data_IF_713394058506
#
_entry.id   IF_713394058506
#
_cell.length_a   1.000
_cell.length_b   1.000
_cell.length_c   1.000
_cell.angle_alpha   90.00
_cell.angle_beta   90.00
_cell.angle_gamma   90.00
#
_symmetry.space_group_name_H-M   'P 1'
#
loop_
_entity.id
_entity.type
_entity.pdbx_description
1 polymer ?
#
# COMPACT_ATOMS: atom_id res chain seq x y z
N UNK A 1 14.57 -35.78 30.90
CA UNK A 1 13.91 -34.45 30.62
C UNK A 1 12.39 -35.27 30.06
N UNK A 2 11.44 -35.32 30.66
CA UNK A 2 10.13 -35.46 29.97
C UNK A 2 9.88 -34.63 28.71
N UNK A 3 9.69 -35.09 27.11
CA UNK A 3 9.18 -34.65 26.36
C UNK A 3 7.97 -33.97 26.54
N UNK A 4 7.62 -32.76 26.27
CA UNK A 4 5.90 -31.74 26.41
C UNK A 4 5.28 -33.18 25.67
N UNK A 5 4.36 -33.56 25.88
CA UNK A 5 2.79 -34.14 25.56
C UNK A 5 2.21 -33.07 24.69
N UNK A 6 1.17 -33.30 23.64
CA UNK A 6 0.90 -32.38 23.01
C UNK A 6 -0.69 -32.67 24.02
N UNK A 7 -1.55 -31.47 23.76
CA UNK A 7 -2.96 -32.07 24.13
C UNK A 7 -3.62 -32.15 22.74
N UNK A 8 -4.48 -33.06 23.62
CA UNK A 8 -5.57 -33.56 22.24
C UNK A 8 -5.94 -32.34 21.38
N UNK A 9 -5.90 -32.29 20.24
CA UNK A 9 -6.65 -31.62 18.70
C UNK A 9 -5.91 -30.19 18.81
N UNK A 10 -4.44 -29.97 19.46
CA UNK A 10 -3.48 -28.82 19.62
C UNK A 10 -3.07 -28.59 17.74
N UNK A 11 -2.92 -29.57 17.14
CA UNK A 11 -2.64 -29.26 15.46
C UNK A 11 -3.86 -28.95 14.86
N UNK A 12 -4.98 -29.33 15.42
CA UNK A 12 -6.40 -28.42 14.46
C UNK A 12 -6.56 -27.54 14.52
N UNK A 13 -6.04 -26.83 15.86
CA UNK A 13 -6.36 -24.98 16.41
C UNK A 13 -5.26 -24.25 16.01
N UNK A 14 -4.33 -25.12 15.66
CA UNK A 14 -2.71 -24.58 15.03
C UNK A 14 -3.11 -24.30 13.57
N UNK A 15 -3.83 -25.28 13.11
CA UNK A 15 -4.14 -25.40 11.63
C UNK A 15 -5.36 -24.26 11.44
N UNK A 16 -6.34 -23.96 12.31
CA UNK A 16 -7.26 -23.20 11.90
C UNK A 16 -7.00 -21.52 12.24
N UNK A 17 -6.15 -21.11 13.39
CA UNK A 17 -5.01 -20.16 13.12
C UNK A 17 -4.32 -19.79 12.55
N UNK A 18 -3.53 -20.67 12.08
CA UNK A 18 -2.49 -20.39 10.54
C UNK A 18 -3.14 -19.70 9.51
N UNK A 19 -3.73 -20.83 9.15
CA UNK A 19 -4.90 -20.18 8.18
C UNK A 19 -5.78 -19.10 7.94
N UNK A 20 -6.15 -19.18 9.24
CA UNK A 20 -7.00 -17.63 9.66
C UNK A 20 -5.76 -16.02 9.71
N UNK A 21 -4.82 -16.42 10.05
CA UNK A 21 -3.87 -15.39 9.74
C UNK A 21 -3.00 -15.22 9.18
N UNK A 22 -2.73 -16.29 8.21
CA UNK A 22 -1.74 -16.30 6.79
C UNK A 22 -0.19 -16.54 7.69
N UNK A 23 -0.17 -16.51 8.67
CA UNK A 23 1.08 -17.05 9.23
C UNK A 23 1.25 -18.08 10.44
N UNK A 24 2.40 -18.76 10.30
CA UNK A 24 2.85 -19.66 11.25
C UNK A 24 4.42 -18.75 12.05
N UNK A 25 3.47 -18.86 13.36
CA UNK A 25 4.53 -18.71 14.09
C UNK A 25 5.74 -19.41 14.49
N UNK A 26 6.85 -18.74 15.40
CA UNK A 26 7.73 -19.67 16.20
C UNK A 26 7.11 -20.88 17.01
N UNK A 27 6.15 -20.40 17.79
CA UNK A 27 5.34 -21.14 18.89
C UNK A 27 5.14 -22.43 17.75
N UNK A 28 4.35 -21.81 17.01
CA UNK A 28 3.55 -23.13 16.20
C UNK A 28 4.28 -23.88 15.51
N UNK A 29 5.58 -23.60 14.57
CA UNK A 29 6.54 -24.52 14.67
C UNK A 29 7.54 -25.42 15.47
N UNK A 30 7.68 -24.50 16.71
CA UNK A 30 8.12 -25.25 17.94
C UNK A 30 7.00 -26.64 18.37
N UNK A 31 5.63 -26.36 17.83
CA UNK A 31 4.55 -27.00 18.65
C UNK A 31 4.75 -28.22 17.36
N UNK A 32 4.42 -28.26 15.86
CA UNK A 32 4.44 -29.14 14.81
C UNK A 32 5.84 -29.93 14.98
N UNK A 33 7.36 -29.27 15.36
CA UNK A 33 8.12 -30.25 15.52
C UNK A 33 8.21 -31.16 16.96
N UNK A 34 7.63 -30.96 18.25
CA UNK A 34 7.09 -31.44 18.45
C UNK A 34 6.15 -32.57 18.42
N UNK A 35 5.17 -32.42 17.69
CA UNK A 35 4.18 -33.58 17.35
C UNK A 35 4.47 -34.30 16.21
N UNK A 36 5.93 -33.81 15.39
CA UNK A 36 6.54 -34.82 14.68
C UNK A 36 7.95 -36.04 15.23
N UNK A 37 7.84 -35.65 16.75
CA UNK A 37 8.44 -36.19 17.44
C UNK A 37 7.70 -37.06 18.67
N UNK A 38 6.36 -37.24 18.45
CA UNK A 38 5.57 -38.48 19.09
C UNK A 38 5.64 -39.67 17.98
N UNK A 39 5.56 -41.13 18.70
CA UNK A 39 6.07 -42.40 18.02
C UNK A 39 4.85 -42.38 17.34
N UNK A 40 3.80 -41.82 17.25
CA UNK A 40 2.74 -42.59 16.61
C UNK A 40 1.64 -41.15 16.24
N UNK A 41 1.81 -40.40 15.02
CA UNK A 41 0.85 -39.68 14.46
C UNK A 41 -0.45 -40.48 14.06
N UNK A 42 -1.09 -39.68 14.24
CA UNK A 42 -2.69 -40.37 13.60
C UNK A 42 -2.71 -39.97 11.77
N UNK A 43 -3.57 -40.84 11.09
CA UNK A 43 -3.88 -40.20 9.71
C UNK A 43 -4.45 -38.78 9.95
N UNK A 44 -5.01 -38.27 10.69
CA UNK A 44 -5.74 -37.15 10.71
C UNK A 44 -4.58 -35.63 11.11
N UNK A 45 -3.53 -36.14 11.58
CA UNK A 45 -2.80 -34.97 11.80
C UNK A 45 -1.67 -35.13 10.95
N UNK A 46 -1.56 -35.82 10.24
CA UNK A 46 -0.42 -36.29 9.32
C UNK A 46 -1.35 -35.39 7.98
N UNK A 47 -2.39 -35.55 7.76
CA UNK A 47 -3.06 -35.10 6.62
C UNK A 47 -3.31 -33.33 6.85
N UNK A 48 -2.96 -32.97 8.43
CA UNK A 48 -3.18 -31.23 9.14
C UNK A 48 -1.63 -30.91 8.30
N UNK A 49 -0.85 -31.53 9.09
CA UNK A 49 0.60 -31.46 9.06
C UNK A 49 0.87 -31.26 7.32
N UNK A 50 0.61 -31.88 6.71
CA UNK A 50 0.81 -32.01 4.71
C UNK A 50 0.16 -31.05 4.40
N UNK A 51 -1.02 -30.41 4.99
CA UNK A 51 -1.58 -29.46 4.55
C UNK A 51 -1.15 -28.09 4.73
N UNK A 52 -0.84 -28.05 5.86
CA UNK A 52 0.41 -26.41 6.20
C UNK A 52 1.43 -26.80 5.45
N UNK A 53 2.41 -28.07 5.43
CA UNK A 53 3.68 -27.94 4.60
C UNK A 53 3.42 -27.20 2.76
N UNK A 54 1.87 -27.84 2.32
CA UNK A 54 1.96 -27.16 1.43
C UNK A 54 1.26 -25.91 0.98
N UNK A 55 0.67 -25.64 1.68
CA UNK A 55 0.38 -24.17 2.34
C UNK A 55 1.63 -23.45 2.21
N UNK A 56 2.39 -23.43 2.93
CA UNK A 56 3.89 -22.81 2.90
C UNK A 56 4.39 -22.91 1.53
N UNK A 57 4.68 -24.03 1.26
CA UNK A 57 5.10 -24.57 -0.09
C UNK A 57 4.64 -23.56 -1.42
N UNK A 58 3.05 -23.34 -1.04
CA UNK A 58 2.43 -22.59 -2.12
C UNK A 58 2.55 -20.99 -1.95
N UNK A 59 3.14 -20.12 -0.69
CA UNK A 59 3.22 -18.90 -0.45
C UNK A 59 1.69 -18.10 0.45
N UNK A 60 0.77 -19.80 0.52
CA UNK A 60 -0.48 -19.38 1.35
C UNK A 60 -0.06 -18.82 2.40
N UNK A 61 1.00 -19.64 3.14
CA UNK A 61 0.92 -19.53 4.60
C UNK A 61 2.59 -18.75 4.90
N UNK A 62 3.05 -17.73 5.73
CA UNK A 62 3.91 -17.28 5.92
C UNK A 62 4.84 -17.83 7.37
N UNK A 63 6.14 -18.08 7.62
CA UNK A 63 6.52 -18.08 8.66
C UNK A 63 7.15 -17.13 9.01
N UNK A 64 6.91 -16.60 10.23
CA UNK A 64 7.16 -15.84 11.56
C UNK A 64 8.02 -16.34 12.40
N UNK A 65 8.99 -15.64 13.01
CA UNK A 65 10.18 -16.07 14.26
C UNK A 65 9.48 -15.63 15.07
N UNK A 66 8.43 -15.24 15.30
CA UNK A 66 7.98 -14.64 17.18
C UNK A 66 7.30 -15.39 17.90
N UNK A 67 7.16 -15.26 18.90
CA UNK A 67 6.91 -16.31 20.07
C UNK A 67 5.11 -16.38 20.73
N UNK A 68 4.35 -15.38 19.91
CA UNK A 68 2.86 -15.37 20.06
C UNK A 68 2.47 -14.66 19.28
N UNK A 69 0.89 -15.03 18.62
CA UNK A 69 0.30 -13.68 17.39
C UNK A 69 -1.01 -13.53 18.14
N UNK A 70 -0.72 -12.50 19.19
CA UNK A 70 -1.54 -11.44 20.50
C UNK A 70 -0.57 -10.41 20.14
N UNK A 71 -1.71 -9.28 19.32
CA UNK A 71 -1.34 -8.11 18.97
C UNK A 71 -0.97 -7.98 17.29
N UNK A 72 -1.27 -8.73 16.30
CA UNK A 72 -1.17 -8.46 15.40
C UNK A 72 -2.53 -8.76 14.33
N UNK A 73 -3.00 -7.03 14.49
CA UNK A 73 -3.89 -7.12 13.02
C UNK A 73 -3.01 -7.34 11.96
N UNK A 74 -3.24 -7.81 11.30
CA UNK A 74 -2.68 -8.66 9.94
C UNK A 74 -2.28 -6.94 9.61
N UNK A 75 -1.38 -6.21 9.72
CA UNK A 75 -1.44 -4.95 9.18
C UNK A 75 -0.67 -5.40 7.30
N UNK A 76 -1.79 -5.45 6.70
CA UNK A 76 -1.03 -5.40 5.36
C UNK A 76 -0.36 -4.55 5.08
N UNK A 77 1.12 -5.05 4.55
CA UNK A 77 2.19 -4.31 4.11
C UNK A 77 1.85 -3.49 2.77
N UNK A 78 2.10 -2.64 2.36
CA UNK A 78 1.90 -1.59 1.47
C UNK A 78 3.13 -0.85 0.95
N UNK A 79 3.24 -0.40 0.10
CA UNK A 79 4.34 1.03 -0.14
C UNK A 79 3.35 2.39 -0.25
N UNK A 80 3.79 3.64 -0.07
CA UNK A 80 3.40 4.65 -0.47
C UNK A 80 4.03 5.07 -1.91
N UNK A 81 3.39 5.80 -3.09
CA UNK A 81 3.99 6.49 -3.94
C UNK A 81 3.02 8.08 -3.77
N UNK A 82 4.02 8.96 -3.32
CA UNK A 82 3.47 10.21 -3.43
C UNK A 82 4.23 11.43 -4.97
N UNK A 83 3.45 11.57 -5.78
CA UNK A 83 3.85 12.34 -6.56
C UNK A 83 3.60 13.74 -6.61
N UNK A 84 5.26 13.87 -6.53
CA UNK A 84 5.44 15.66 -6.29
C UNK A 84 5.62 16.24 -7.68
N UNK A 85 5.03 17.15 -7.70
CA UNK A 85 5.19 17.88 -9.59
C UNK A 85 4.61 17.57 -10.53
N UNK A 86 4.07 18.51 -11.11
CA UNK A 86 3.35 18.29 -12.55
C UNK A 86 2.89 19.72 -12.96
N UNK A 87 1.78 19.61 -13.80
CA UNK A 87 1.29 21.03 -14.79
C UNK A 87 1.72 22.11 -14.01
N UNK A 88 0.79 22.50 -12.27
CA UNK A 88 0.53 23.46 -12.00
C UNK A 88 1.96 23.87 -11.33
N UNK A 89 3.43 23.06 -11.18
CA UNK A 89 4.72 23.56 -11.06
C UNK A 89 5.17 24.57 -12.17
N UNK A 90 4.39 23.95 -13.50
CA UNK A 90 4.83 25.12 -14.64
C UNK A 90 4.32 26.01 -14.89
N UNK A 91 2.84 26.25 -14.39
CA UNK A 91 1.87 27.97 -14.33
C UNK A 91 2.44 28.56 -13.33
N UNK A 92 3.87 28.24 -12.68
CA UNK A 92 4.01 29.32 -11.76
C UNK A 92 3.69 28.90 -9.92
N UNK A 93 2.80 28.15 -9.84
CA UNK A 93 2.72 28.00 -8.20
C UNK A 93 3.35 26.24 -8.04
N UNK A 94 3.78 26.34 -7.58
CA UNK A 94 4.75 24.67 -6.99
C UNK A 94 3.82 24.14 -5.42
N UNK A 95 2.29 23.89 -5.81
CA UNK A 95 1.40 23.74 -4.71
C UNK A 95 2.14 22.93 -3.75
N UNK A 96 3.41 21.95 -3.57
CA UNK A 96 4.15 20.71 -2.87
C UNK A 96 4.49 21.85 -1.73
N UNK A 97 4.71 23.48 -2.70
CA UNK A 97 6.04 24.30 -1.59
C UNK A 97 4.57 25.14 -0.61
N UNK A 98 3.37 25.09 -1.21
CA UNK A 98 2.89 25.97 0.10
C UNK A 98 2.83 25.35 1.41
N UNK A 99 2.52 26.60 2.24
CA UNK A 99 2.89 26.26 3.29
C UNK A 99 1.53 26.25 4.48
N UNK A 100 1.46 24.83 4.75
CA UNK A 100 -0.19 24.41 5.47
C UNK A 100 -0.21 24.62 6.92
N UNK A 101 -0.19 25.15 8.09
CA UNK A 101 0.40 25.12 9.50
C UNK A 101 1.97 25.28 9.50
N UNK A 102 2.43 26.32 8.58
CA UNK A 102 3.68 26.54 8.53
C UNK A 102 4.79 25.24 7.80
N UNK A 103 3.94 24.06 7.38
CA UNK A 103 4.74 23.05 6.73
C UNK A 103 4.53 22.49 5.53
N UNK A 104 5.48 22.65 4.64
CA UNK A 104 5.37 22.69 2.89
C UNK A 104 3.78 21.11 2.84
N UNK A 105 2.99 21.06 2.28
CA UNK A 105 2.25 20.25 1.77
C UNK A 105 2.79 18.82 1.14
N UNK A 106 4.09 19.19 0.18
CA UNK A 106 4.73 17.55 0.08
C UNK A 106 5.32 17.47 1.39
N UNK A 107 5.93 17.72 2.30
CA UNK A 107 6.66 17.26 3.68
C UNK A 107 5.25 16.73 4.11
N UNK A 108 4.05 17.81 4.18
CA UNK A 108 3.18 16.93 5.49
C UNK A 108 2.86 15.54 5.14
N UNK A 109 2.00 15.41 3.72
CA UNK A 109 1.91 14.37 2.93
C UNK A 109 2.90 13.07 3.46
N UNK A 110 4.15 13.33 2.99
CA UNK A 110 5.29 12.21 3.12
C UNK A 110 5.08 12.05 4.51
N UNK A 111 5.09 13.17 5.23
CA UNK A 111 5.10 12.30 6.86
C UNK A 111 3.84 11.42 7.42
N UNK A 112 2.96 12.02 6.91
CA UNK A 112 1.61 10.81 7.06
C UNK A 112 1.41 9.52 6.24
N UNK A 113 2.23 9.69 5.14
CA UNK A 113 2.80 8.18 4.43
C UNK A 113 3.72 7.51 5.40
N UNK A 114 4.93 8.32 5.96
CA UNK A 114 5.63 7.35 6.61
C UNK A 114 5.19 6.80 8.13
N UNK A 115 3.93 7.52 8.27
CA UNK A 115 3.14 7.13 9.22
C UNK A 115 2.15 5.83 9.50
N UNK A 116 2.07 5.85 8.15
CA UNK A 116 1.37 4.38 7.62
C UNK A 116 2.49 3.14 7.07
N UNK A 117 3.65 3.40 6.58
CA UNK A 117 4.57 2.40 5.91
C UNK A 117 5.62 3.05 6.32
N UNK A 118 7.03 2.33 6.58
CA UNK A 118 8.42 2.07 5.93
C UNK A 118 8.66 2.61 4.97
N UNK A 119 8.23 2.23 3.36
CA UNK A 119 8.44 2.09 2.11
C UNK A 119 7.87 3.38 1.47
N UNK A 120 8.23 4.56 1.72
CA UNK A 120 7.58 6.12 0.83
C UNK A 120 8.33 6.36 -0.18
N UNK A 121 7.99 6.43 -1.55
CA UNK A 121 8.47 6.89 -2.55
C UNK A 121 7.83 8.10 -2.93
N UNK A 122 9.48 9.16 -3.15
CA UNK A 122 8.82 10.07 -3.84
C UNK A 122 8.58 10.47 -5.41
N UNK A 123 7.75 10.51 -6.36
CA UNK A 123 8.19 10.90 -7.39
C UNK A 123 7.91 12.17 -8.09
N UNK A 124 9.06 12.92 -8.65
CA UNK A 124 9.31 14.41 -9.11
C UNK A 124 9.76 14.12 -10.33
N UNK A 125 10.29 15.08 -11.16
CA UNK A 125 11.00 15.71 -12.40
C UNK A 125 11.74 16.65 -11.73
N UNK A 126 11.53 17.00 -10.68
CA UNK A 126 12.65 18.22 -10.03
C UNK A 126 13.28 18.17 -8.66
N UNK A 127 13.87 16.92 -8.70
CA UNK A 127 15.39 16.77 -7.03
C UNK A 127 15.44 17.44 -6.07
N UNK A 128 16.13 18.35 -7.19
CA UNK A 128 16.86 19.26 -6.55
C UNK A 128 16.38 20.83 -5.57
N UNK A 129 15.06 20.48 -6.42
CA UNK A 129 14.25 21.75 -5.71
C UNK A 129 13.23 21.32 -4.57
N UNK A 130 12.85 20.14 -4.20
CA UNK A 130 12.59 19.43 -3.33
C UNK A 130 13.60 18.65 -2.34
N UNK A 131 14.69 18.79 -2.22
CA UNK A 131 15.93 18.21 -1.53
C UNK A 131 15.34 18.01 0.22
N UNK A 132 15.30 19.24 0.57
CA UNK A 132 15.15 20.18 1.91
C UNK A 132 13.93 19.96 2.25
N UNK A 133 12.89 19.35 1.21
CA UNK A 133 11.54 19.45 1.83
C UNK A 133 10.88 17.60 2.39
N UNK A 134 11.95 17.00 1.50
CA UNK A 134 11.14 15.64 1.16
C UNK A 134 12.20 14.93 2.75
N UNK A 135 11.30 14.22 3.48
CA UNK A 135 12.48 13.49 4.18
C UNK A 135 13.02 12.67 4.27
N UNK A 136 14.68 11.98 4.88
CA UNK A 136 15.23 11.36 4.36
C UNK A 136 15.01 10.13 4.58
N UNK A 137 13.92 9.78 5.47
CA UNK A 137 13.50 8.11 5.20
C UNK A 137 12.74 8.10 4.19
N UNK A 138 12.22 8.92 2.93
CA UNK A 138 11.66 8.73 1.40
C UNK A 138 12.57 8.43 0.46
N UNK A 139 12.68 7.54 -0.30
CA UNK A 139 13.41 7.59 -1.43
C UNK A 139 12.28 8.25 -2.38
N UNK A 140 13.09 9.30 -3.25
CA UNK A 140 13.06 9.77 -4.42
C UNK A 140 13.22 9.19 -5.20
N UNK A 141 12.47 9.00 -6.39
CA UNK A 141 12.62 8.67 -7.84
C UNK A 141 12.97 9.86 -9.06
N UNK A 142 13.58 10.03 -9.79
CA UNK A 142 13.04 10.74 -10.85
C UNK A 142 12.73 10.94 -11.67
N UNK A 143 11.63 11.60 -12.17
CA UNK A 143 10.68 11.36 -13.36
C UNK A 143 11.45 11.90 -14.58
N UNK A 144 11.89 10.81 -15.22
CA UNK A 144 12.69 11.15 -16.50
C UNK A 144 11.56 10.95 -17.85
N UNK A 145 11.67 12.18 -18.50
CA UNK A 145 10.79 12.20 -19.74
C UNK A 145 11.40 11.28 -20.74
N UNK A 146 10.33 10.62 -21.62
CA UNK A 146 11.21 10.20 -23.23
C UNK A 146 12.01 11.59 -23.86
N UNK A 147 13.01 10.61 -24.65
CA UNK A 147 13.47 11.78 -25.77
C UNK A 147 12.93 12.26 -26.44
N UNK A 148 12.65 14.03 -26.49
CA UNK A 148 12.05 15.14 -27.07
C UNK A 148 10.75 15.42 -26.37
N UNK A 149 10.59 14.96 -25.08
CA UNK A 149 9.13 14.90 -24.37
C UNK A 149 9.54 16.28 -23.83
N UNK A 150 8.97 16.85 -22.91
CA UNK A 150 8.58 17.75 -22.03
C UNK A 150 8.69 17.10 -20.13
N UNK A 151 9.35 17.53 -19.28
CA UNK A 151 9.59 16.97 -17.96
C UNK A 151 8.14 17.08 -17.31
N UNK A 152 7.57 15.81 -17.39
CA UNK A 152 6.21 15.68 -16.36
C UNK A 152 4.98 15.49 -17.67
N UNK A 153 4.53 14.28 -17.65
CA UNK A 153 3.34 13.92 -18.96
C UNK A 153 2.42 13.61 -17.81
N UNK A 154 2.02 14.17 -16.44
CA UNK A 154 0.96 14.40 -15.78
C UNK A 154 1.17 12.86 -14.89
N UNK A 155 0.57 12.50 -13.96
CA UNK A 155 0.94 11.85 -12.48
C UNK A 155 0.64 10.52 -12.97
N UNK A 156 0.36 10.28 -13.97
CA UNK A 156 -0.17 8.83 -14.61
C UNK A 156 1.25 8.20 -15.40
N UNK A 157 1.96 8.57 -15.60
CA UNK A 157 3.57 8.37 -15.64
C UNK A 157 3.93 8.30 -14.40
N UNK A 158 4.05 9.17 -13.64
CA UNK A 158 4.91 9.49 -12.24
C UNK A 158 4.26 7.87 -11.48
N UNK A 159 3.43 7.97 -11.44
CA UNK A 159 2.78 6.33 -10.93
C UNK A 159 3.47 5.63 -11.67
N UNK A 160 3.16 5.22 -12.79
CA UNK A 160 3.92 4.02 -13.22
C UNK A 160 5.43 3.94 -13.38
N UNK A 161 6.19 5.05 -13.06
CA UNK A 161 7.75 5.15 -12.64
C UNK A 161 8.07 4.12 -11.07
N UNK A 162 6.71 4.98 -10.51
CA UNK A 162 6.60 4.58 -8.88
C UNK A 162 6.72 2.86 -9.15
N UNK A 163 5.49 2.18 -9.57
CA UNK A 163 5.41 1.34 -9.65
C UNK A 163 6.53 0.32 -10.25
N UNK A 164 7.01 0.87 -10.61
CA UNK A 164 8.80 -0.38 -10.98
C UNK A 164 9.78 -0.14 -9.98
N UNK A 165 9.64 0.73 -9.03
CA UNK A 165 10.28 0.54 -7.11
C UNK A 165 10.06 -0.48 -6.20
N UNK A 166 8.50 -0.31 -6.66
CA UNK A 166 8.02 -0.97 -5.34
C UNK A 166 7.56 -2.52 -5.71
N UNK A 167 7.73 -3.23 -4.43
CA UNK A 167 7.65 -5.32 -4.34
C UNK A 167 6.35 -5.21 -3.66
N UNK A 168 5.98 -4.28 -2.93
CA UNK A 168 4.59 -4.57 -1.73
C UNK A 168 3.47 -5.15 -2.95
N UNK A 169 2.50 -5.86 -1.77
CA UNK A 169 1.68 -6.50 -3.26
C UNK A 169 0.56 -5.00 -3.21
N UNK A 170 0.50 -4.58 -2.48
CA UNK A 170 -0.36 -2.75 -2.14
C UNK A 170 0.60 -1.85 -2.23
N UNK A 171 -0.21 -0.90 -2.97
CA UNK A 171 0.86 0.54 -3.34
C UNK A 171 -0.64 1.59 -3.07
N UNK A 172 0.10 2.66 -2.07
CA UNK A 172 -1.28 3.59 -1.23
C UNK A 172 -0.70 4.74 -2.07
N UNK A 173 -1.51 5.02 -2.93
CA UNK A 173 -0.66 6.22 -3.95
C UNK A 173 -1.33 7.76 -3.47
N UNK A 174 -0.90 8.59 -3.65
CA UNK A 174 -0.98 9.96 -3.40
C UNK A 174 -0.62 11.12 -3.51
N UNK A 175 -1.43 12.43 -4.34
CA UNK A 175 -1.13 13.86 -4.11
C UNK A 175 -0.25 14.48 -2.91
N UNK A 176 0.49 15.43 -3.39
CA UNK A 176 1.44 15.94 -2.74
C UNK A 176 0.72 17.52 -2.34
N UNK A 177 -0.94 17.52 -2.72
CA UNK A 177 -1.77 18.88 -2.69
C UNK A 177 -2.40 18.62 -1.79
N UNK A 178 -2.92 17.53 -0.69
CA UNK A 178 -3.93 16.75 0.23
C UNK A 178 -3.33 17.49 2.19
N UNK A 179 -4.06 19.04 2.16
CA UNK A 179 -3.68 19.50 3.35
C UNK A 179 -4.20 18.77 4.69
N UNK A 180 -5.75 18.05 4.28
CA UNK A 180 -6.39 17.30 5.30
C UNK A 180 -6.11 16.17 5.47
N UNK A 181 -4.84 15.66 4.81
CA UNK A 181 -4.55 13.65 4.75
C UNK A 181 -4.62 13.62 6.38
N UNK A 182 -5.44 12.44 6.73
CA UNK A 182 -4.87 12.09 8.14
C UNK A 182 -4.08 10.27 8.15
N UNK A 183 -3.00 10.35 8.75
CA UNK A 183 -2.81 8.99 8.86
C UNK A 183 -3.90 7.63 9.37
N UNK A 184 -4.44 8.16 10.47
CA UNK A 184 -5.93 7.38 10.77
C UNK A 184 -6.93 6.82 9.94
N UNK A 185 -6.76 8.03 9.04
CA UNK A 185 -8.33 7.38 7.50
C UNK A 185 -7.35 6.12 7.00
N UNK A 186 -6.25 6.59 6.12
CA UNK A 186 -5.46 5.64 5.63
C UNK A 186 -5.05 4.54 6.37
N UNK A 187 -4.50 4.14 7.57
CA UNK A 187 -4.52 3.25 8.28
C UNK A 187 -5.93 2.13 8.12
N UNK A 188 -7.10 2.88 8.46
CA UNK A 188 -8.45 2.60 8.61
C UNK A 188 -8.83 1.71 6.97
N UNK A 189 -8.65 2.63 5.69
CA UNK A 189 -8.52 1.93 4.61
C UNK A 189 -7.93 0.97 4.43
N UNK A 190 -6.24 0.90 4.96
CA UNK A 190 -5.81 -0.27 4.48
C UNK A 190 -5.54 -1.79 5.54
N UNK A 191 -6.91 -1.25 6.70
CA UNK A 191 -7.59 -2.94 7.39
C UNK A 191 -8.86 -3.36 6.20
N UNK A 192 -9.08 -2.24 5.31
CA UNK A 192 -10.16 -3.29 4.38
C UNK A 192 -9.68 -3.79 2.88
N UNK A 193 -8.56 -4.00 2.92
CA UNK A 193 -7.79 -4.38 1.92
C UNK A 193 -7.77 -5.98 1.67
N UNK A 194 -7.58 -6.91 2.52
CA UNK A 194 -7.90 -7.98 2.51
C UNK A 194 -8.89 -8.41 2.18
N UNK A 195 -10.42 -7.49 2.29
CA UNK A 195 -11.68 -8.13 1.91
C UNK A 195 -11.87 -7.91 0.49
N UNK A 196 -10.99 -7.25 0.03
CA UNK A 196 -10.66 -6.80 -1.64
C UNK A 196 -10.81 -8.38 -2.21
N UNK A 197 -11.64 -8.45 -3.29
CA UNK A 197 -10.97 -9.51 -4.38
C UNK A 197 -10.03 -9.30 -5.35
N UNK A 198 -9.31 -10.54 -5.95
CA UNK A 198 -8.26 -10.62 -6.72
C UNK A 198 -8.41 -9.77 -7.72
N UNK A 199 -9.07 -9.96 -8.80
CA UNK A 199 -9.57 -8.87 -9.64
C UNK A 199 -9.53 -7.87 -9.50
N UNK A 200 -9.77 -7.29 -8.73
CA UNK A 200 -9.91 -5.56 -8.20
C UNK A 200 -8.58 -4.90 -8.26
N UNK A 201 -8.39 -4.10 -9.05
CA UNK A 201 -6.82 -3.37 -9.25
C UNK A 201 -6.97 -2.52 -8.17
N UNK A 202 -7.83 -1.76 -8.08
CA UNK A 202 -7.53 -0.46 -7.20
C UNK A 202 -9.02 -0.30 -5.93
N UNK A 203 -8.57 0.38 -4.96
CA UNK A 203 -9.23 0.64 -3.65
C UNK A 203 -9.37 2.03 -3.83
N UNK A 204 -10.28 2.84 -4.17
CA UNK A 204 -10.37 4.40 -4.25
C UNK A 204 -11.56 4.64 -3.89
N UNK A 205 -11.43 6.37 -3.49
CA UNK A 205 -12.69 6.73 -3.16
C UNK A 205 -13.36 7.25 -4.59
N UNK A 206 -14.80 7.87 -4.46
CA UNK A 206 -15.73 8.36 -5.82
C UNK A 206 -16.12 9.35 -5.39
N UNK A 207 -15.75 10.61 -6.18
CA UNK A 207 -17.22 11.79 -6.23
C UNK A 207 -18.29 11.61 -7.30
N UNK A 208 -18.95 12.41 -6.86
CA UNK A 208 -19.75 12.43 -8.24
C UNK A 208 -19.35 12.59 -9.98
N UNK A 209 -18.18 12.98 -10.14
CA UNK A 209 -17.46 13.42 -11.16
C UNK A 209 -16.45 12.01 -11.65
N UNK A 210 -16.01 11.30 -10.95
CA UNK A 210 -14.99 10.34 -11.14
C UNK A 210 -14.19 9.39 -10.18
N UNK A 211 -13.73 9.17 -10.22
CA UNK A 211 -12.92 8.35 -9.04
C UNK A 211 -12.05 9.27 -8.42
N UNK A 212 -11.21 9.19 -7.19
CA UNK A 212 -10.09 9.85 -6.95
C UNK A 212 -8.75 9.42 -6.68
N UNK A 213 -8.31 9.13 -7.87
CA UNK A 213 -6.91 8.11 -8.12
C UNK A 213 -5.94 8.40 -7.39
N UNK A 214 -5.46 9.91 -7.06
CA UNK A 214 -3.92 10.40 -6.50
C UNK A 214 -4.86 10.33 -4.79
N UNK A 215 -5.27 9.85 -4.32
CA UNK A 215 -6.13 9.03 -2.90
C UNK A 215 -6.35 7.84 -2.29
N UNK A 216 -5.42 6.69 -2.58
CA UNK A 216 -6.34 5.45 -2.62
C UNK A 216 -5.31 4.17 -2.87
N UNK A 217 -5.62 3.46 -2.48
CA UNK A 217 -4.70 1.76 -2.78
C UNK A 217 -4.59 1.74 -4.14
N UNK A 218 -3.35 0.80 -5.15
CA UNK A 218 -3.67 -0.17 -6.46
C UNK A 218 -2.86 -1.07 -5.65
N UNK A 219 -3.01 -2.26 -6.51
CA UNK A 219 -2.31 -3.62 -6.21
C UNK A 219 -1.70 -3.11 -7.59
N UNK A 220 -0.15 -3.32 -7.05
CA UNK A 220 1.15 -3.76 -7.83
C UNK A 220 0.62 -4.40 -8.53
N UNK A 221 0.40 -5.20 -9.13
CA UNK A 221 -0.13 -6.08 -10.26
C UNK A 221 -0.76 -5.59 -11.55
N UNK A 222 -1.49 -4.48 -11.32
CA UNK A 222 -1.84 -3.40 -12.15
C UNK A 222 -0.99 -2.67 -13.25
N UNK A 223 0.48 -2.72 -12.60
CA UNK A 223 1.65 -1.73 -13.08
C UNK A 223 1.55 -2.76 -14.85
N UNK A 224 1.54 -3.86 -15.24
CA UNK A 224 1.50 -4.09 -16.55
C UNK A 224 0.49 -3.39 -16.95
N UNK A 225 -1.30 -3.63 -16.84
CA UNK A 225 -1.43 -3.34 -17.67
C UNK A 225 -2.00 -1.36 -17.67
N UNK A 226 -1.50 -0.98 -17.04
CA UNK A 226 -0.90 0.77 -16.55
C UNK A 226 -0.44 0.88 -18.13
N UNK A 227 1.09 -0.03 -18.05
CA UNK A 227 2.22 0.14 -18.81
C UNK A 227 1.46 0.19 -20.50
N UNK A 228 0.86 -0.99 -20.36
CA UNK A 228 0.04 -1.22 -21.70
C UNK A 228 -0.81 0.13 -22.08
N UNK A 229 -1.76 0.30 -21.09
CA UNK A 229 -2.60 1.93 -21.44
C UNK A 229 -1.53 2.81 -21.91
N UNK A 230 -0.98 2.98 -21.29
CA UNK A 230 0.23 4.05 -21.29
C UNK A 230 0.88 4.36 -23.10
N UNK A 231 1.42 3.03 -23.44
CA UNK A 231 2.22 3.07 -24.54
C UNK A 231 1.00 2.31 -26.07
N UNK A 232 -0.44 2.66 -25.56
CA UNK A 232 -1.38 2.60 -26.63
C UNK A 232 -2.18 4.34 -26.23
N UNK A 233 -0.98 5.08 -25.84
CA UNK A 233 -1.17 6.46 -25.87
C UNK A 233 -2.08 6.74 -24.63
N UNK A 234 -2.83 6.38 -23.81
CA UNK A 234 -3.61 6.65 -22.69
C UNK A 234 -2.89 7.35 -21.87
N UNK A 235 -4.08 8.60 -21.24
CA UNK A 235 -2.94 9.95 -20.61
C UNK A 235 -3.87 9.96 -19.38
N UNK A 236 -5.48 9.33 -18.94
CA UNK A 236 -6.42 9.78 -18.26
C UNK A 236 -6.34 8.20 -17.17
N UNK A 237 -6.47 8.96 -15.67
CA UNK A 237 -6.89 8.08 -14.37
C UNK A 237 -8.44 7.60 -14.98
N UNK A 238 -9.07 8.17 -14.96
CA UNK A 238 -10.07 8.10 -15.17
C UNK A 238 -10.70 6.94 -16.18
N UNK A 239 -10.25 7.25 -17.69
CA UNK A 239 -10.37 6.31 -18.68
C UNK A 239 -9.76 4.43 -18.72
N UNK A 240 -8.86 5.09 -17.86
CA UNK A 240 -8.27 4.03 -17.40
C UNK A 240 -8.61 2.78 -16.38
N UNK A 241 -8.94 3.46 -15.75
CA UNK A 241 -9.84 2.94 -14.36
C UNK A 241 -11.43 2.38 -14.59
N UNK A 242 -11.70 2.95 -15.63
CA UNK A 242 -13.06 2.68 -16.62
C UNK A 242 -12.88 1.15 -16.88
N UNK A 243 -12.33 0.89 -17.68
CA UNK A 243 -11.46 -0.66 -18.08
C UNK A 243 -11.29 -1.76 -17.13
N UNK A 244 -11.19 -1.38 -16.01
CA UNK A 244 -10.89 -2.54 -14.88
C UNK A 244 -11.65 -2.40 -13.65
N UNK A 245 -11.85 -3.15 -12.82
CA UNK A 245 -12.52 -3.22 -11.50
C UNK A 245 -11.86 -2.98 -10.67
N UNK A 246 -12.68 -1.24 -10.20
CA UNK A 246 -11.95 -0.68 -9.09
C UNK A 246 -13.38 -0.61 -7.82
N UNK A 247 -12.98 -0.87 -6.38
CA UNK A 247 -13.74 -0.99 -5.66
C UNK A 247 -13.61 0.43 -4.78
N UNK A 248 -14.57 0.74 -4.73
CA UNK A 248 -15.02 2.27 -4.02
C UNK A 248 -14.63 1.71 -2.32
N UNK A 249 -14.11 3.07 -1.92
CA UNK A 249 -13.50 3.36 -0.77
C UNK A 249 -14.91 4.09 0.45
N UNK A 250 -15.06 4.01 0.93
CA UNK A 250 -15.97 4.88 2.15
C UNK A 250 -15.58 5.71 2.41
N UNK A 251 -15.72 7.08 2.59
CA UNK A 251 -15.14 7.85 3.12
C UNK A 251 -16.25 9.05 3.89
N UNK A 252 -15.94 9.28 5.54
CA UNK A 252 -16.64 9.55 5.98
C UNK A 252 -16.95 10.97 6.35
N UNK A 253 -15.35 11.85 6.21
CA UNK A 253 -14.81 13.18 6.36
C UNK A 253 -14.59 12.94 4.86
N UNK A 254 -15.34 13.96 3.55
CA UNK A 254 -14.70 14.25 2.30
C UNK A 254 -13.77 15.08 2.41
N UNK A 255 -13.62 16.17 3.30
CA UNK A 255 -12.18 17.15 3.45
C UNK A 255 -10.87 16.35 3.30
N UNK A 256 -11.04 14.85 3.87
CA UNK A 256 -9.54 14.56 3.37
C UNK A 256 -8.69 14.74 1.79
N UNK A 257 -10.05 14.61 1.05
CA UNK A 257 -10.23 14.71 -0.51
C UNK A 257 -9.29 15.65 -0.88
N UNK A 258 -9.87 17.08 -0.36
CA UNK A 258 -9.68 18.16 -0.43
C UNK A 258 -7.85 18.70 -1.55
N UNK A 259 -7.65 18.98 -2.44
CA UNK A 259 -6.54 19.06 -3.57
C UNK A 259 -6.56 20.93 -2.91
N UNK A 260 -5.52 21.07 -2.36
CA UNK A 260 -4.95 22.57 -2.58
C UNK A 260 -4.72 22.84 -3.54
N UNK A 261 -5.03 23.51 -4.55
CA UNK A 261 -4.52 24.19 -5.66
C UNK A 261 -3.93 26.10 -5.62
N UNK A 262 -4.07 26.77 -4.41
CA UNK A 262 -3.22 27.97 -4.65
C UNK A 262 -3.58 28.15 -2.64
N UNK A 263 -2.69 29.03 -2.03
CA UNK A 263 -2.72 29.54 -1.07
C UNK A 263 -4.25 29.73 -0.35
N UNK A 264 -4.95 30.79 -1.17
CA UNK A 264 -5.94 31.13 -0.77
C UNK A 264 -6.99 30.18 -0.45
N UNK A 265 -7.16 29.01 -1.22
CA UNK A 265 -7.83 28.07 -0.52
C UNK A 265 -7.93 27.31 0.82
N UNK A 266 -6.79 27.31 0.81
CA UNK A 266 -6.53 27.07 2.65
C UNK A 266 -6.96 27.64 3.94
N UNK A 267 -7.44 28.90 3.57
CA UNK A 267 -8.10 29.57 4.40
C UNK A 267 -9.48 29.49 4.47
N UNK A 268 -9.85 29.24 3.16
CA UNK A 268 -11.65 29.19 2.88
C UNK A 268 -11.95 27.39 4.20
N UNK A 269 -10.91 26.67 4.47
CA UNK A 269 -10.94 24.91 4.49
C UNK A 269 -10.47 24.94 5.97
N UNK A 270 -10.51 25.72 7.21
CA UNK A 270 -10.32 25.80 7.97
C UNK A 270 -11.56 26.35 8.86
#
# INVERSE_FOLDING_TARGET
MRCPILLPGALSELFAQATSSGYMTKADRYGLMAALLEDELGNEERFIIDRLLRAVKRGRLRLADELSAVTMETAISFSAIVLAGGQSSRMGQDKALIPFQGVPLLRQVCDVALNCTDEVFVVTPWLERYQDVIPTRCQVIREVPPLGETPSQGPLLGFAEGLKRVKTHWVLLLACDMPHLQTKVLQTWAKELPKTSNDTIAVLPRHPKGWEPLCGFYRRQSQPLLTQYINQGGRSFQDWLAQHRVRELSVSDRKILFNCNTPEELGASL
#
